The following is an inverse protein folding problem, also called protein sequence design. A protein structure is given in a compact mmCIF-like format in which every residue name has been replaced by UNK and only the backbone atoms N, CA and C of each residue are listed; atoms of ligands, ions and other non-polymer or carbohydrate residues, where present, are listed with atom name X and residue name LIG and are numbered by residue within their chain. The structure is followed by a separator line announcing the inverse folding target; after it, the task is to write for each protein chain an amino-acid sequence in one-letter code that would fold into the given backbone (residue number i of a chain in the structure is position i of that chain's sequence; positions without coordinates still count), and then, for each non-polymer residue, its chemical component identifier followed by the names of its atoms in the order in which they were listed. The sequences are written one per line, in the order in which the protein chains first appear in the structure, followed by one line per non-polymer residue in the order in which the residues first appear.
data_IF_819167341821
#
_entry.id   IF_819167341821
#
_cell.length_a   1.000
_cell.length_b   1.000
_cell.length_c   1.000
_cell.angle_alpha   90.00
_cell.angle_beta   90.00
_cell.angle_gamma   90.00
#
_symmetry.space_group_name_H-M   'P 1'
#
loop_
_entity.id
_entity.type
_entity.pdbx_description
1 polymer ?
#
# COMPACT_ATOMS: atom_id res chain seq x y z
N UNK A 1 -10.19 -21.81 -37.85
CA UNK A 1 -9.94 -21.95 -36.88
C UNK A 1 -10.66 -21.55 -35.32
N UNK A 2 -10.91 -21.96 -34.14
CA UNK A 2 -11.35 -21.95 -33.21
C UNK A 2 -10.53 -21.05 -32.62
N UNK A 3 -10.76 -19.82 -32.24
CA UNK A 3 -9.92 -18.99 -31.14
C UNK A 3 -10.17 -19.91 -29.71
N UNK A 4 -8.68 -19.84 -29.08
CA UNK A 4 -8.57 -21.03 -28.05
C UNK A 4 -8.69 -19.61 -27.18
N UNK A 5 -9.97 -19.36 -26.66
CA UNK A 5 -10.12 -18.72 -25.14
C UNK A 5 -8.94 -19.11 -24.74
N UNK A 6 -7.55 -18.40 -24.37
CA UNK A 6 -6.96 -17.74 -23.48
C UNK A 6 -7.77 -17.56 -21.79
N UNK A 7 -7.72 -18.48 -20.82
CA UNK A 7 -8.24 -18.07 -19.59
C UNK A 7 -7.34 -16.85 -19.25
N UNK A 8 -7.43 -15.91 -19.42
CA UNK A 8 -7.01 -14.89 -18.27
C UNK A 8 -6.77 -15.28 -17.17
N UNK A 9 -5.87 -15.46 -16.64
CA UNK A 9 -5.93 -15.46 -15.38
C UNK A 9 -6.33 -14.37 -14.70
N UNK A 10 -7.79 -14.35 -14.09
CA UNK A 10 -7.77 -13.24 -13.27
C UNK A 10 -7.02 -13.54 -11.84
N UNK A 11 -6.51 -12.15 -11.66
CA UNK A 11 -5.83 -11.94 -10.45
C UNK A 11 -6.79 -12.13 -9.17
N UNK A 12 -6.35 -12.10 -8.28
CA UNK A 12 -6.82 -12.11 -6.60
C UNK A 12 -7.73 -10.53 -6.46
N UNK A 13 -9.05 -10.92 -5.87
CA UNK A 13 -9.87 -9.90 -5.12
C UNK A 13 -9.23 -9.68 -4.12
N UNK A 14 -9.22 -8.97 -3.24
CA UNK A 14 -8.66 -8.72 -1.72
C UNK A 14 -9.29 -7.32 -1.23
N UNK A 15 -10.37 -7.00 -2.12
CA UNK A 15 -11.60 -5.73 -1.59
C UNK A 15 -12.10 -6.45 -0.01
N UNK A 16 -11.99 -5.55 1.25
CA UNK A 16 -12.59 -5.88 2.09
C UNK A 16 -12.64 -4.13 3.36
N UNK A 17 -13.44 -4.28 4.11
CA UNK A 17 -13.89 -3.30 4.89
C UNK A 17 -13.13 -2.95 5.82
N UNK A 18 -12.55 -1.73 6.06
CA UNK A 18 -11.86 -1.31 7.65
C UNK A 18 -10.68 -1.99 7.68
N UNK A 19 -10.10 -2.52 6.65
CA UNK A 19 -8.77 -2.99 6.30
C UNK A 19 -7.77 -2.07 5.55
N UNK A 20 -6.64 -2.07 5.80
CA UNK A 20 -5.70 -1.23 4.94
C UNK A 20 -4.90 -2.48 5.07
N UNK A 21 -4.01 -2.28 3.55
CA UNK A 21 -2.64 -3.15 3.06
C UNK A 21 -1.82 -2.11 2.88
N UNK A 22 -0.51 -2.38 3.56
CA UNK A 22 0.80 -1.68 3.19
C UNK A 22 2.11 -1.99 2.84
N UNK A 23 2.43 -1.38 2.13
CA UNK A 23 3.72 -1.86 1.18
C UNK A 23 5.11 -0.99 1.40
N UNK A 24 5.93 -1.17 1.80
CA UNK A 24 6.96 -0.23 1.38
C UNK A 24 8.11 -0.95 1.04
N UNK A 25 9.25 0.49 0.13
CA UNK A 25 10.29 0.42 -0.92
C UNK A 25 11.31 0.98 0.60
N UNK A 26 12.36 0.60 0.03
CA UNK A 26 14.19 0.69 0.44
C UNK A 26 14.63 1.46 -0.87
N UNK A 27 13.80 1.44 -1.95
CA UNK A 27 14.44 1.76 -3.09
C UNK A 27 14.28 2.95 -3.61
N UNK A 28 15.20 3.96 -3.75
CA UNK A 28 15.19 5.54 -4.34
C UNK A 28 14.27 5.25 -4.95
N UNK A 29 13.43 6.94 -4.74
CA UNK A 29 12.44 6.81 -5.63
C UNK A 29 12.52 7.06 -7.17
N UNK A 30 13.90 7.55 -7.36
CA UNK A 30 14.19 7.68 -8.98
C UNK A 30 14.84 6.41 -9.36
N UNK A 31 15.01 5.26 -8.97
CA UNK A 31 15.49 4.28 -9.73
C UNK A 31 14.11 3.59 -10.07
N UNK A 32 13.12 3.68 -9.56
CA UNK A 32 11.38 2.67 -9.78
C UNK A 32 11.33 2.96 -11.17
N UNK A 33 10.85 2.89 -12.04
CA UNK A 33 10.83 3.04 -13.60
C UNK A 33 8.90 3.87 -13.64
N UNK A 34 8.57 4.63 -14.25
CA UNK A 34 7.58 5.32 -14.08
C UNK A 34 6.62 4.85 -14.66
N UNK A 35 6.56 3.82 -15.81
CA UNK A 35 5.68 2.81 -15.65
C UNK A 35 5.19 1.42 -14.69
N UNK A 36 6.12 1.83 -13.60
CA UNK A 36 5.54 0.62 -12.67
C UNK A 36 4.45 1.21 -11.69
N UNK A 37 4.28 2.44 -11.69
CA UNK A 37 2.89 2.93 -11.54
C UNK A 37 1.64 3.73 -12.24
N UNK A 38 2.37 3.44 -13.55
CA UNK A 38 1.53 4.03 -14.60
C UNK A 38 0.19 3.47 -14.76
N UNK A 39 -1.08 3.76 -14.54
CA UNK A 39 -2.21 3.52 -14.42
C UNK A 39 -3.23 3.16 -15.35
N UNK A 40 -3.18 1.82 -15.53
CA UNK A 40 -4.84 1.17 -16.49
C UNK A 40 -6.16 1.70 -16.37
N UNK A 41 -6.70 2.38 -16.39
CA UNK A 41 -8.21 2.69 -15.86
C UNK A 41 -9.57 1.74 -16.41
N UNK A 42 -10.02 1.25 -15.92
CA UNK A 42 -11.77 0.50 -16.31
C UNK A 42 -12.81 0.70 -15.30
N UNK A 43 -13.91 0.67 -16.05
CA UNK A 43 -15.45 0.43 -15.20
C UNK A 43 -15.18 1.93 -14.78
N UNK A 44 -15.39 2.76 -15.45
CA UNK A 44 -15.36 4.54 -15.71
C UNK A 44 -14.38 4.82 -14.77
N UNK A 45 -13.31 4.59 -14.87
CA UNK A 45 -11.80 5.15 -14.28
C UNK A 45 -12.34 4.93 -12.15
N UNK A 46 -13.09 3.59 -11.91
CA UNK A 46 -13.30 3.27 -10.70
C UNK A 46 -12.31 1.99 -10.32
N UNK A 47 -11.32 1.61 -11.24
CA UNK A 47 -10.73 0.11 -10.92
C UNK A 47 -9.11 0.77 -11.77
N UNK A 48 -8.15 0.55 -11.03
CA UNK A 48 -6.81 0.69 -11.62
C UNK A 48 -6.26 -1.08 -11.53
N UNK A 49 -5.18 -0.89 -12.53
CA UNK A 49 -4.25 -1.94 -12.42
C UNK A 49 -2.89 -1.49 -13.36
N UNK A 50 -1.72 -1.22 -12.72
CA UNK A 50 -0.58 -1.15 -12.91
C UNK A 50 0.29 -2.04 -12.67
N UNK A 51 1.55 -2.17 -13.64
CA UNK A 51 2.88 -3.07 -13.00
C UNK A 51 2.88 -3.83 -11.57
N UNK A 52 2.84 -2.85 -10.59
CA UNK A 52 2.70 -2.85 -9.38
C UNK A 52 1.64 -3.95 -8.42
N UNK A 53 0.41 -3.48 -8.98
CA UNK A 53 -0.41 -4.66 -8.83
C UNK A 53 -0.85 -6.04 -9.97
N UNK A 54 -0.03 -5.59 -10.75
CA UNK A 54 0.05 -7.30 -11.49
C UNK A 54 0.96 -7.97 -11.08
N UNK A 55 2.15 -7.69 -10.25
CA UNK A 55 3.46 -8.42 -9.46
C UNK A 55 2.92 -8.81 -8.38
N UNK A 56 1.99 -8.25 -7.28
CA UNK A 56 1.28 -8.68 -6.61
C UNK A 56 -0.20 -9.70 -6.54
N UNK A 57 0.13 -9.71 -8.09
CA UNK A 57 -1.34 -10.64 -8.28
C UNK A 57 -2.61 -10.15 -8.09
N UNK A 58 -3.05 -8.77 -8.04
CA UNK A 58 -4.31 -8.20 -7.71
C UNK A 58 -5.08 -8.02 -9.03
N UNK A 59 -6.19 -7.78 -8.98
CA UNK A 59 -7.08 -8.23 -10.20
C UNK A 59 -7.64 -6.54 -10.16
N UNK A 60 -7.44 -5.66 -9.24
CA UNK A 60 -7.52 -4.20 -9.35
C UNK A 60 -7.26 -3.74 -7.90
N UNK A 61 -7.22 -2.12 -8.04
CA UNK A 61 -7.31 -1.91 -7.09
C UNK A 61 -8.02 -0.04 -7.42
N UNK A 62 -8.60 0.42 -6.04
CA UNK A 62 -9.30 1.98 -6.34
C UNK A 62 -8.27 2.58 -6.10
N UNK A 63 -8.31 3.79 -7.11
CA UNK A 63 -7.22 4.57 -7.13
C UNK A 63 -7.36 5.87 -5.72
N UNK A 64 -8.53 5.84 -5.34
CA UNK A 64 -9.53 7.01 -4.42
C UNK A 64 -9.18 6.31 -3.08
N UNK A 65 -8.57 4.79 -3.31
CA UNK A 65 -8.25 4.18 -1.44
C UNK A 65 -6.87 4.27 -1.16
N UNK A 66 -6.05 4.57 -2.34
CA UNK A 66 -4.72 4.43 -2.25
C UNK A 66 -4.31 6.02 -1.79
N UNK A 67 -3.03 5.77 -0.48
CA UNK A 67 -2.14 6.73 -0.33
C UNK A 67 -0.64 6.62 -0.32
N UNK A 68 -0.04 7.29 -0.66
CA UNK A 68 1.75 7.49 -0.44
C UNK A 68 2.30 8.01 -0.23
N UNK A 69 3.10 7.91 0.65
CA UNK A 69 3.74 9.21 1.77
C UNK A 69 5.50 8.51 1.67
N UNK A 70 6.56 9.34 1.56
CA UNK A 70 7.80 9.28 1.56
C UNK A 70 8.69 10.18 1.26
N UNK A 71 9.91 10.42 1.31
CA UNK A 71 11.09 11.01 0.68
C UNK A 71 11.21 10.87 -0.64
N UNK A 72 11.85 11.75 -1.53
CA UNK A 72 12.28 11.78 -2.70
C UNK A 72 14.21 11.36 -2.77
N UNK A 73 14.83 11.69 -1.69
CA UNK A 73 16.05 11.26 -1.90
C UNK A 73 16.09 11.08 0.06
N UNK A 74 17.74 9.61 0.24
CA UNK A 74 17.66 9.29 1.27
C UNK A 74 16.61 8.53 1.89
N UNK A 75 16.39 7.83 3.31
CA UNK A 75 15.34 7.33 3.64
C UNK A 75 15.03 8.27 4.53
N UNK A 76 13.58 7.82 5.17
CA UNK A 76 12.54 8.39 6.12
C UNK A 76 11.98 7.21 6.97
N UNK A 77 11.67 7.70 8.38
CA UNK A 77 11.46 6.57 9.10
C UNK A 77 9.97 6.45 8.77
N UNK A 78 9.48 5.08 8.54
CA UNK A 78 8.74 4.39 8.19
C UNK A 78 7.39 5.12 9.44
N UNK A 79 7.49 5.51 10.98
CA UNK A 79 6.51 5.73 11.49
C UNK A 79 6.21 7.07 11.04
N UNK A 80 7.13 7.57 10.56
CA UNK A 80 6.78 9.49 10.29
C UNK A 80 5.87 9.33 8.82
N UNK A 81 6.11 8.04 8.22
CA UNK A 81 5.68 8.32 7.10
C UNK A 81 4.23 7.65 7.14
N UNK A 82 4.21 6.99 8.34
CA UNK A 82 2.44 6.31 8.08
C UNK A 82 1.92 7.49 8.44
N UNK A 83 2.32 8.20 9.69
CA UNK A 83 2.07 9.26 10.57
C UNK A 83 1.38 9.94 10.11
N UNK A 84 1.63 10.49 8.92
CA UNK A 84 0.72 11.47 8.21
C UNK A 84 -0.39 11.18 7.23
N UNK A 85 -0.66 9.57 7.11
CA UNK A 85 -1.10 9.14 5.87
C UNK A 85 -3.06 8.85 7.27
N UNK A 86 -4.07 8.91 6.53
CA UNK A 86 -5.13 8.53 6.89
C UNK A 86 -5.35 7.59 8.12
N UNK A 87 -6.14 7.89 8.93
CA UNK A 87 -5.85 6.70 10.07
C UNK A 87 -5.29 6.08 10.51
N UNK A 88 -4.27 6.39 10.28
CA UNK A 88 -3.17 5.92 10.90
C UNK A 88 -2.89 5.65 12.58
N UNK A 89 -3.34 6.54 13.59
CA UNK A 89 -3.56 6.44 14.52
C UNK A 89 -3.89 4.90 15.25
N UNK A 90 -4.76 4.32 14.06
CA UNK A 90 -5.96 3.11 14.74
C UNK A 90 -4.91 1.85 14.54
N UNK A 91 -4.00 2.16 13.58
CA UNK A 91 -2.66 1.08 13.29
C UNK A 91 -1.54 0.58 13.29
N UNK A 92 -0.66 2.27 13.39
CA UNK A 92 0.45 2.27 13.79
C UNK A 92 1.30 1.25 14.48
N UNK A 93 1.14 1.13 15.75
CA UNK A 93 1.55 0.04 16.53
C UNK A 93 1.70 -1.27 16.49
N UNK A 94 0.40 -1.88 15.19
CA UNK A 94 0.88 -3.01 15.02
C UNK A 94 1.57 -2.86 13.87
N UNK A 95 1.56 -2.28 12.78
CA UNK A 95 2.32 -1.82 12.03
C UNK A 95 3.75 -2.02 12.21
N UNK A 96 4.42 -0.71 13.37
CA UNK A 96 5.96 -0.42 13.44
C UNK A 96 6.21 -2.10 14.24
N UNK A 97 5.33 -2.99 14.85
CA UNK A 97 5.42 -3.98 15.05
C UNK A 97 6.03 -4.77 14.15
N UNK A 98 5.58 -5.10 12.88
CA UNK A 98 5.23 -5.81 11.93
C UNK A 98 7.07 -5.34 10.85
N UNK A 99 6.65 -4.01 10.54
CA UNK A 99 8.36 -3.15 9.91
C UNK A 99 9.37 -3.92 11.07
N UNK A 100 9.17 -3.89 12.14
CA UNK A 100 10.89 -3.89 12.82
C UNK A 100 11.12 -5.37 12.50
N UNK A 101 9.81 -6.36 12.78
CA UNK A 101 10.73 -7.71 12.27
C UNK A 101 11.05 -7.88 10.54
N UNK A 102 10.46 -7.06 9.88
CA UNK A 102 10.95 -7.35 8.69
C UNK A 102 11.91 -6.43 7.95
N UNK A 103 12.87 -5.66 9.06
CA UNK A 103 13.78 -4.26 9.22
C UNK A 103 13.40 -3.48 8.40
N UNK A 104 12.07 -3.20 8.00
CA UNK A 104 11.84 -1.80 7.42
C UNK A 104 11.65 -0.40 7.72
N UNK A 105 12.53 0.07 9.31
CA UNK A 105 12.11 0.98 10.01
C UNK A 105 12.76 2.38 9.35
N UNK A 106 13.61 2.17 8.50
CA UNK A 106 13.98 3.19 7.79
C UNK A 106 13.56 2.78 5.60
N UNK A 107 12.74 3.68 5.23
CA UNK A 107 12.02 3.57 4.02
C UNK A 107 12.61 4.53 3.24
N UNK A 108 12.18 4.23 1.86
CA UNK A 108 12.04 6.08 0.78
C UNK A 108 10.73 6.27 0.74
N UNK A 109 9.74 5.47 0.49
CA UNK A 109 8.16 5.68 0.65
C UNK A 109 7.59 4.34 0.56
N UNK A 110 5.96 4.50 0.96
CA UNK A 110 5.06 3.60 1.46
C UNK A 110 3.70 3.98 0.38
N UNK A 111 3.18 2.66 0.43
CA UNK A 111 1.78 2.62 -0.33
C UNK A 111 0.48 1.96 0.90
N UNK A 112 -0.25 2.98 1.12
CA UNK A 112 -1.49 2.46 1.79
C UNK A 112 -2.63 2.22 1.07
N UNK A 113 -3.27 1.28 1.13
CA UNK A 113 -4.16 0.95 0.36
C UNK A 113 -5.76 0.44 1.29
N UNK A 114 -6.43 1.32 1.12
CA UNK A 114 -7.86 1.20 1.77
C UNK A 114 -8.70 0.58 1.66
N UNK A 115 -9.62 -0.29 2.45
CA UNK A 115 -10.75 -1.25 2.35
C UNK A 115 -10.05 -2.70 1.72
N UNK A 116 -8.73 -2.75 2.25
CA UNK A 116 -7.84 -4.54 0.95
C UNK A 116 -7.51 -4.44 1.91
N UNK A 117 -7.59 -5.97 1.85
CA UNK A 117 -6.68 -7.09 2.81
C UNK A 117 -5.85 -8.02 1.99
N UNK A 118 -4.81 -7.24 1.67
CA UNK A 118 -4.12 -8.36 1.06
C UNK A 118 -3.21 -9.24 1.61
N UNK A 119 -3.22 -10.37 1.12
CA UNK A 119 -2.96 -12.01 1.96
C UNK A 119 -1.80 -12.61 0.36
N UNK A 120 -0.22 -12.16 1.27
CA UNK A 120 0.84 -13.19 0.93
C UNK A 120 0.19 -14.36 0.74
N UNK A 121 -0.51 -14.88 1.62
CA UNK A 121 -0.57 -16.53 1.95
C UNK A 121 -1.57 -16.97 0.49
N UNK A 122 -2.15 -16.29 0.29
CA UNK A 122 -3.29 -16.21 -1.36
C UNK A 122 -2.54 -15.97 -2.72
N UNK A 123 -1.60 -15.21 -2.50
CA UNK A 123 -1.28 -14.88 -4.06
C UNK A 123 0.38 -15.33 -4.06
N UNK A 124 0.90 -16.06 -2.81
CA UNK A 124 1.70 -16.34 -2.87
C UNK A 124 3.28 -15.23 -3.07
N UNK A 125 3.19 -14.23 -3.07
CA UNK A 125 3.87 -13.33 -3.17
C UNK A 125 3.94 -11.57 -2.04
N UNK A 126 4.81 -12.03 -1.39
CA UNK A 126 5.57 -11.42 -0.21
C UNK A 126 5.66 -10.07 -0.54
N UNK A 127 6.98 -9.82 -1.59
CA UNK A 127 7.77 -8.47 -2.17
C UNK A 127 7.79 -9.17 -3.73
N UNK A 128 7.84 -7.49 -4.51
CA UNK A 128 8.74 -7.51 -5.80
C UNK A 128 10.20 -7.06 -5.75
N UNK A 129 10.21 -6.34 -7.00
CA UNK A 129 11.75 -5.74 -6.84
C UNK A 129 11.68 -4.41 -6.59
N UNK A 130 10.65 -3.94 -6.14
CA UNK A 130 10.37 -2.40 -5.56
C UNK A 130 10.34 -2.04 -4.54
N UNK A 131 8.75 -3.18 -3.64
CA UNK A 131 8.32 -2.58 -2.68
C UNK A 131 8.14 -4.26 -1.86
N UNK A 132 8.50 -4.30 -0.68
CA UNK A 132 7.82 -5.42 0.52
C UNK A 132 5.96 -5.00 0.93
N UNK A 133 5.59 -5.80 0.89
CA UNK A 133 4.35 -6.12 1.85
C UNK A 133 4.82 -6.00 3.49
N UNK A 134 4.33 -4.82 4.20
CA UNK A 134 4.35 -4.65 5.79
C UNK A 134 3.70 -5.32 6.44
N UNK A 135 2.29 -5.32 5.60
CA UNK A 135 0.60 -6.38 6.50
C UNK A 135 -0.51 -5.70 5.88
N UNK A 136 -1.18 -6.01 6.86
CA UNK A 136 -2.34 -5.57 6.37
C UNK A 136 -3.25 -5.38 7.88
N UNK A 137 -3.82 -4.19 8.41
CA UNK A 137 -4.43 -4.17 9.49
C UNK A 137 -5.86 -3.52 9.40
N UNK A 138 -6.35 -3.90 10.60
CA UNK A 138 -7.45 -3.22 10.77
C UNK A 138 -7.44 -1.86 10.80
N UNK A 139 -8.22 -0.84 10.72
CA UNK A 139 -8.21 0.84 10.89
C UNK A 139 -9.37 1.10 10.88
N UNK A 140 -9.95 2.27 11.54
CA UNK A 140 -10.96 2.98 12.11
C UNK A 140 -11.34 4.31 11.34
N UNK A 141 -12.44 4.21 10.69
CA UNK A 141 -12.05 5.66 10.04
C UNK A 141 -12.71 6.51 10.64
N UNK A 142 -13.21 6.60 11.92
CA UNK A 142 -13.63 7.48 12.78
C UNK A 142 -12.00 8.08 13.47
N UNK A 143 -10.93 7.58 13.05
CA UNK A 143 -9.64 8.24 13.55
C UNK A 143 -9.07 9.00 12.68
N UNK A 144 -7.71 9.72 13.50
CA UNK A 144 -7.02 10.88 12.93
C UNK A 144 -5.99 10.41 12.31
N UNK A 145 -4.76 10.89 11.54
CA UNK A 145 -3.55 10.67 11.35
C UNK A 145 -2.73 10.63 12.85
N UNK A 146 -1.58 10.17 12.76
CA UNK A 146 -0.92 10.20 14.14
C UNK A 146 -0.45 11.48 14.29
N UNK A 147 -0.29 12.29 13.28
CA UNK A 147 0.61 13.74 13.73
C UNK A 147 -0.33 14.78 13.48
N UNK A 148 -1.67 14.52 13.23
CA UNK A 148 -3.38 15.52 13.39
C UNK A 148 -3.13 15.47 14.72
N UNK A 149 -3.22 14.82 15.55
CA UNK A 149 -3.90 14.50 16.39
C UNK A 149 -2.56 14.41 17.53
N UNK A 150 -1.34 14.95 17.55
CA UNK A 150 -0.24 15.39 18.00
C UNK A 150 0.07 17.35 17.71
N UNK A 151 -0.85 17.73 16.96
CA UNK A 151 -0.72 19.13 16.57
C UNK A 151 -1.99 19.73 17.47
N UNK A 152 -3.06 18.96 17.65
CA UNK A 152 -4.10 19.28 18.69
C UNK A 152 -3.23 19.30 20.16
N UNK A 153 -2.44 18.76 20.56
CA UNK A 153 -1.86 18.51 22.16
C UNK A 153 -1.42 19.59 22.22
N UNK A 154 -0.40 20.39 21.41
CA UNK A 154 0.61 21.45 21.48
C UNK A 154 -0.10 22.44 21.27
N UNK A 155 -1.33 23.07 21.37
CA UNK A 155 -2.29 24.31 20.87
C UNK A 155 -3.04 24.68 22.65
N UNK A 156 -2.70 23.96 23.40
CA UNK A 156 -3.95 23.90 25.19
C UNK A 156 -2.26 24.70 26.05
#
# INVERSE_FOLDING_TARGET
MKKKNVKIKKGFLFSKKNKVSVWASTHPYADIPEAYFEERFSKNNTRATNTWSNNFKMRYFSPSKMETNGTHEGTINIKQAVGECSFSSSFIEVLMSKAKKKKLNEITWIILLFEYEYSAKISAIESDEYVTLVGAFDYDDDTESLFEIDDKFFVT
#
